data_IF_728578410687
#
_entry.id   IF_728578410687
#
_cell.length_a   1.000
_cell.length_b   1.000
_cell.length_c   1.000
_cell.angle_alpha   90.00
_cell.angle_beta   90.00
_cell.angle_gamma   90.00
#
_symmetry.space_group_name_H-M   'P 1'
#
loop_
_entity.id
_entity.type
_entity.pdbx_description
1 polymer ?
#
# COMPACT_ATOMS: atom_id res chain seq x y z
N UNK A 1 34.66 -26.99 3.01
CA UNK A 1 33.80 -27.12 3.42
C UNK A 1 32.81 -26.06 2.43
N UNK A 2 31.83 -26.25 1.81
CA UNK A 2 31.14 -25.31 1.10
C UNK A 2 30.52 -24.39 1.85
N UNK A 3 30.63 -23.84 2.43
CA UNK A 3 29.64 -22.77 2.73
C UNK A 3 28.35 -22.65 1.93
N UNK A 4 27.07 -23.05 2.74
CA UNK A 4 26.21 -23.21 1.89
C UNK A 4 25.96 -21.10 1.42
N UNK A 5 26.25 -21.13 0.71
CA UNK A 5 25.61 -19.14 0.07
C UNK A 5 24.44 -19.17 0.15
N UNK A 6 23.80 -18.41 1.61
CA UNK A 6 22.18 -17.95 1.72
C UNK A 6 22.38 -16.79 0.84
N UNK A 7 21.36 -17.01 -0.02
CA UNK A 7 20.52 -15.70 -0.90
C UNK A 7 19.37 -15.83 -0.47
N UNK A 8 19.62 -14.25 -0.14
CA UNK A 8 17.68 -13.70 -0.25
C UNK A 8 17.20 -13.09 -1.22
N UNK A 9 17.86 -13.38 -2.51
CA UNK A 9 17.17 -12.91 -3.85
C UNK A 9 15.80 -13.86 -4.54
N UNK A 10 15.21 -13.35 -4.69
CA UNK A 10 13.16 -13.43 -5.21
C UNK A 10 12.60 -12.97 -5.74
N UNK A 11 12.01 -13.62 -6.21
CA UNK A 11 10.91 -13.33 -7.60
C UNK A 11 9.23 -13.12 -7.11
N UNK A 12 8.86 -12.38 -7.72
CA UNK A 12 7.55 -11.59 -7.49
C UNK A 12 6.92 -11.33 -9.07
N UNK A 13 6.63 -12.44 -9.60
CA UNK A 13 5.60 -13.12 -10.68
C UNK A 13 7.52 -12.75 -11.66
N UNK A 14 7.59 -12.23 -12.64
CA UNK A 14 8.58 -11.90 -13.43
C UNK A 14 9.40 -10.85 -13.05
N UNK A 15 9.69 -10.47 -11.91
CA UNK A 15 10.09 -9.20 -11.25
C UNK A 15 10.75 -9.81 -10.18
N UNK A 16 12.71 -9.22 -10.79
CA UNK A 16 13.34 -9.94 -9.74
C UNK A 16 13.87 -8.93 -8.75
N UNK A 17 14.38 -9.68 -7.65
CA UNK A 17 14.51 -8.98 -6.28
C UNK A 17 15.99 -9.20 -5.78
N UNK A 18 16.76 -8.74 -5.24
CA UNK A 18 18.09 -9.05 -4.34
C UNK A 18 17.71 -8.91 -3.58
N UNK A 19 16.76 -8.91 -2.65
CA UNK A 19 15.97 -9.51 -1.52
C UNK A 19 14.76 -8.88 -1.54
N UNK A 20 13.83 -9.44 -0.85
CA UNK A 20 12.07 -9.00 -0.78
C UNK A 20 11.97 -7.69 0.19
N UNK A 21 12.84 -7.26 1.02
CA UNK A 21 12.42 -6.28 2.30
C UNK A 21 12.62 -5.40 1.72
N UNK A 22 11.45 -4.50 1.84
CA UNK A 22 10.81 -3.10 0.87
C UNK A 22 10.30 -2.60 2.20
N UNK A 23 9.92 -1.37 2.14
CA UNK A 23 9.58 -0.01 2.45
C UNK A 23 8.06 -0.65 2.59
N UNK A 24 6.84 -0.10 4.05
CA UNK A 24 5.67 -0.01 3.06
C UNK A 24 4.90 0.74 2.65
N UNK A 25 4.32 1.01 1.75
CA UNK A 25 3.63 2.31 1.17
C UNK A 25 3.01 2.91 2.26
N UNK A 26 3.38 4.29 2.45
CA UNK A 26 3.05 5.30 3.34
C UNK A 26 4.21 5.57 4.49
N UNK A 27 5.44 4.83 4.51
CA UNK A 27 6.72 5.35 4.99
C UNK A 27 7.84 5.20 4.35
N UNK A 28 8.16 6.37 4.94
CA UNK A 28 9.30 7.26 3.83
C UNK A 28 9.89 7.30 2.47
N UNK A 29 8.34 7.29 2.06
CA UNK A 29 8.33 7.19 0.32
C UNK A 29 7.54 8.20 0.30
N UNK A 30 7.60 9.44 0.67
CA UNK A 30 6.47 10.42 0.20
C UNK A 30 6.98 11.41 -1.24
N UNK A 31 8.36 11.49 -0.86
CA UNK A 31 9.11 12.10 -1.74
C UNK A 31 10.14 11.54 -2.39
N UNK A 32 10.61 12.04 -3.54
CA UNK A 32 11.43 11.50 -4.53
C UNK A 32 13.16 11.22 -3.63
N UNK A 33 13.43 12.41 -2.60
CA UNK A 33 14.61 12.47 -1.94
C UNK A 33 14.27 10.61 -0.97
N UNK A 34 13.37 10.67 -0.17
CA UNK A 34 12.83 9.77 0.66
C UNK A 34 13.25 8.16 -0.07
N UNK A 35 12.64 8.29 -1.51
CA UNK A 35 12.36 7.09 -2.51
C UNK A 35 13.78 6.65 -3.02
N UNK A 36 14.82 7.76 -3.26
CA UNK A 36 16.31 7.70 -3.44
C UNK A 36 17.07 7.07 -2.53
N UNK A 37 16.71 7.56 -1.29
CA UNK A 37 17.32 7.04 -0.14
C UNK A 37 17.43 5.25 0.39
N UNK A 38 15.92 4.97 0.01
CA UNK A 38 15.48 3.77 0.57
C UNK A 38 16.61 2.96 -1.49
N UNK A 39 16.45 3.42 -2.51
CA UNK A 39 17.18 2.57 -3.76
C UNK A 39 18.60 2.61 -3.14
N UNK A 40 19.31 3.09 -2.74
CA UNK A 40 20.58 3.44 -2.45
C UNK A 40 21.30 2.67 -1.09
N UNK A 41 20.32 2.03 -0.67
CA UNK A 41 20.02 1.55 0.93
C UNK A 41 19.63 -0.03 0.38
N UNK A 42 19.58 -1.04 1.72
CA UNK A 42 19.55 -2.42 0.98
C UNK A 42 18.59 -3.06 1.03
N UNK A 43 17.48 -2.38 1.19
CA UNK A 43 16.67 -2.93 0.98
C UNK A 43 16.45 -3.01 -0.88
N UNK A 44 15.89 -4.11 -0.87
CA UNK A 44 15.65 -4.99 -3.11
C UNK A 44 14.82 -4.02 -3.87
N UNK A 45 14.24 -2.89 -3.02
CA UNK A 45 13.29 -1.96 -3.95
C UNK A 45 12.88 -1.00 -2.90
N UNK A 46 11.58 -0.12 -3.63
CA UNK A 46 10.60 0.62 -3.10
C UNK A 46 9.75 0.41 -3.53
N UNK A 47 8.78 0.93 -2.56
CA UNK A 47 6.96 0.75 -2.68
C UNK A 47 7.23 2.74 -2.38
N UNK A 48 6.01 3.29 -3.07
CA UNK A 48 5.77 4.53 -3.11
C UNK A 48 4.77 4.68 -2.62
N UNK A 49 4.22 6.29 -1.64
CA UNK A 49 3.56 6.54 -0.94
C UNK A 49 1.87 5.86 -2.31
N UNK A 50 1.18 5.69 -1.53
CA UNK A 50 0.04 5.46 -2.27
C UNK A 50 -0.64 6.59 -2.71
N UNK A 51 -0.52 6.81 -3.79
CA UNK A 51 -1.59 7.96 -4.65
C UNK A 51 -2.46 8.06 -5.22
N UNK A 52 -2.99 9.72 -5.03
CA UNK A 52 -4.42 9.70 -5.80
C UNK A 52 -3.93 10.41 -6.82
N UNK A 53 -5.45 10.89 -7.79
CA UNK A 53 -5.20 11.51 -9.51
C UNK A 53 -4.49 12.82 -9.06
N UNK A 54 -4.30 13.40 -8.18
CA UNK A 54 -4.23 14.77 -7.62
C UNK A 54 -3.32 14.96 -6.38
N UNK A 55 -2.65 15.96 -5.97
CA UNK A 55 -1.95 15.81 -4.48
C UNK A 55 -3.24 16.08 -3.33
N UNK A 56 -2.55 15.74 -2.43
CA UNK A 56 -3.58 15.61 -0.79
C UNK A 56 -2.68 16.16 0.27
N UNK A 57 -3.23 17.12 0.96
CA UNK A 57 -2.65 17.59 1.89
C UNK A 57 -3.12 16.63 3.27
N UNK A 58 -3.42 15.74 3.69
CA UNK A 58 -4.09 14.69 4.40
C UNK A 58 -4.96 14.97 5.27
N UNK A 59 -5.21 14.54 6.42
CA UNK A 59 -5.67 14.99 7.63
C UNK A 59 -5.09 16.28 8.52
N UNK A 60 -5.60 16.41 9.42
CA UNK A 60 -5.08 17.17 10.51
C UNK A 60 -4.29 16.67 11.27
N UNK A 61 -3.22 17.41 12.00
CA UNK A 61 -2.21 16.97 12.56
C UNK A 61 -2.75 17.32 13.98
N UNK A 62 -2.07 16.41 15.41
CA UNK A 62 -1.19 14.97 14.97
C UNK A 62 -2.01 14.02 14.66
N UNK A 63 -1.42 13.19 13.62
CA UNK A 63 -2.23 12.55 12.92
C UNK A 63 -0.93 10.91 12.70
N UNK A 64 -0.27 11.51 13.61
CA UNK A 64 0.66 9.93 13.86
C UNK A 64 0.76 10.04 15.51
N UNK A 65 1.15 8.84 15.78
CA UNK A 65 1.93 8.77 16.84
C UNK A 65 2.72 7.18 17.03
N UNK A 66 3.91 6.65 17.34
CA UNK A 66 4.31 6.05 18.27
C UNK A 66 3.99 5.49 19.35
N UNK A 67 3.88 4.26 19.79
CA UNK A 67 4.03 2.94 20.89
C UNK A 67 4.49 2.76 21.08
N UNK A 68 4.92 2.03 22.51
CA UNK A 68 5.51 1.11 23.24
C UNK A 68 5.60 -0.41 22.13
N UNK A 69 4.28 -0.64 21.47
CA UNK A 69 4.61 -1.90 20.64
C UNK A 69 3.99 -1.36 19.35
N UNK A 70 4.36 -0.73 18.73
CA UNK A 70 4.03 0.00 17.25
C UNK A 70 3.77 1.50 16.91
N UNK A 71 2.80 1.38 16.35
CA UNK A 71 1.97 3.40 16.34
C UNK A 71 0.48 2.98 15.83
N UNK A 72 -0.35 4.63 16.00
CA UNK A 72 -1.42 4.90 15.47
C UNK A 72 -1.00 5.58 14.73
N UNK A 73 -1.88 5.76 13.44
CA UNK A 73 -2.08 6.92 12.34
C UNK A 73 -3.50 6.92 11.73
N UNK A 74 -3.70 8.22 11.57
CA UNK A 74 -4.98 8.77 10.35
C UNK A 74 -4.46 9.66 9.58
N UNK A 75 -3.66 9.44 8.47
CA UNK A 75 -2.35 10.11 7.77
C UNK A 75 -3.72 10.92 6.62
N UNK A 76 -4.67 10.59 6.25
CA UNK A 76 -5.43 10.73 5.31
C UNK A 76 -5.31 11.02 4.02
N UNK A 77 -4.16 10.13 3.41
CA UNK A 77 -3.36 10.14 1.99
C UNK A 77 -2.50 11.39 1.76
N UNK A 78 -2.03 11.96 3.00
CA UNK A 78 -1.11 12.85 2.13
C UNK A 78 -0.07 12.67 1.34
N UNK A 79 0.37 12.96 -0.14
CA UNK A 79 0.65 12.43 -0.90
C UNK A 79 0.58 13.93 -2.47
N UNK A 80 1.69 13.16 -3.55
CA UNK A 80 2.10 14.25 -4.69
C UNK A 80 1.38 13.79 -5.73
N UNK A 81 0.04 13.51 -5.75
CA UNK A 81 -0.17 12.43 -6.84
C UNK A 81 0.45 11.71 -7.49
N UNK A 82 -0.44 11.01 -8.35
CA UNK A 82 0.19 10.16 -9.38
C UNK A 82 1.15 10.36 -10.56
N UNK A 83 1.29 11.85 -11.19
CA UNK A 83 2.08 12.03 -12.30
C UNK A 83 3.71 12.24 -11.08
N UNK A 84 3.35 12.66 -10.27
CA UNK A 84 4.96 12.94 -9.38
C UNK A 84 5.63 11.25 -9.36
N UNK A 85 4.66 10.26 -8.68
CA UNK A 85 5.36 8.95 -8.39
C UNK A 85 5.45 8.04 -9.69
N UNK A 86 4.39 8.46 -10.37
CA UNK A 86 4.62 7.88 -11.93
C UNK A 86 5.76 8.23 -12.12
N UNK A 87 6.60 9.71 -12.66
CA UNK A 87 7.24 10.37 -13.01
C UNK A 87 8.85 9.89 -12.53
N UNK A 88 8.72 9.55 -11.57
CA UNK A 88 10.00 8.92 -10.43
C UNK A 88 10.38 7.21 -10.60
N UNK A 89 8.96 6.69 -11.00
CA UNK A 89 9.24 5.20 -11.18
C UNK A 89 9.26 5.13 -12.80
N UNK A 90 8.81 6.04 -13.52
CA UNK A 90 9.53 5.71 -14.72
C UNK A 90 11.07 6.15 -15.14
N UNK A 91 11.43 6.76 -14.18
CA UNK A 91 13.12 7.42 -14.31
C UNK A 91 13.69 6.30 -13.71
N UNK A 92 13.67 5.78 -13.18
CA UNK A 92 14.06 4.57 -11.76
C UNK A 92 14.13 3.16 -12.18
N UNK A 93 12.52 2.25 -12.82
CA UNK A 93 11.87 1.57 -14.13
C UNK A 93 14.17 0.84 -14.38
N UNK A 94 14.24 -0.44 -14.04
CA UNK A 94 15.53 -0.82 -14.78
C UNK A 94 16.95 -0.11 -13.90
N UNK A 95 16.73 0.33 -12.87
CA UNK A 95 18.59 0.74 -12.67
C UNK A 95 18.02 -0.02 -11.27
N UNK A 96 20.00 -0.41 -11.39
CA UNK A 96 20.60 -1.20 -10.69
C UNK A 96 19.98 -2.24 -9.61
N UNK A 97 19.22 -2.77 -10.87
CA UNK A 97 18.77 -4.15 -10.31
C UNK A 97 17.48 -3.86 -9.65
N UNK A 98 17.10 -2.55 -9.24
CA UNK A 98 16.13 -2.91 -7.95
C UNK A 98 14.73 -2.51 -8.77
N UNK A 99 13.74 -2.93 -7.85
CA UNK A 99 12.29 -2.82 -7.92
C UNK A 99 11.38 -1.96 -7.38
N UNK A 100 10.84 -0.99 -7.95
CA UNK A 100 9.91 -0.11 -8.00
C UNK A 100 8.40 -0.10 -8.08
N UNK A 101 7.86 -0.02 -6.68
CA UNK A 101 6.46 -0.73 -6.90
C UNK A 101 5.69 0.54 -6.71
N UNK A 102 4.89 1.12 -7.56
CA UNK A 102 3.79 1.88 -7.99
C UNK A 102 2.32 1.74 -7.07
N UNK A 103 2.50 2.51 -5.59
CA UNK A 103 1.03 2.16 -5.20
C UNK A 103 0.30 3.39 -5.70
N UNK A 104 -1.17 3.18 -5.51
CA UNK A 104 -1.97 4.07 -5.54
C UNK A 104 -3.49 3.28 -5.11
N UNK A 105 -4.21 4.84 -4.58
CA UNK A 105 -5.56 4.67 -3.84
C UNK A 105 -6.30 5.30 -3.88
N UNK A 106 -6.90 5.63 -5.37
CA UNK A 106 -8.05 6.35 -5.66
C UNK A 106 -9.55 6.20 -4.53
N UNK A 107 -9.73 7.49 -4.01
CA UNK A 107 -10.94 7.99 -3.27
C UNK A 107 -12.66 7.33 -3.81
N UNK A 108 -12.28 6.28 -4.89
CA UNK A 108 -14.00 6.06 -5.44
C UNK A 108 -12.88 4.67 -6.97
N UNK A 109 -13.95 4.12 -7.27
CA UNK A 109 -13.56 3.31 -8.53
C UNK A 109 -12.94 3.74 -9.67
N UNK A 110 -13.70 5.24 -9.97
CA UNK A 110 -13.61 6.16 -11.34
C UNK A 110 -12.25 6.51 -10.68
N UNK A 111 -11.60 7.13 -9.99
CA UNK A 111 -10.51 7.44 -9.31
C UNK A 111 -9.51 6.71 -9.74
N UNK A 112 -9.47 5.04 -9.04
CA UNK A 112 -8.68 4.21 -9.71
C UNK A 112 -8.45 3.59 -10.73
N UNK A 113 -9.67 3.98 -11.87
CA UNK A 113 -9.76 3.24 -13.04
C UNK A 113 -8.97 4.40 -13.74
N UNK A 114 -9.09 5.60 -13.48
CA UNK A 114 -8.44 6.95 -14.19
C UNK A 114 -6.47 7.02 -13.79
N UNK A 115 -6.44 6.44 -13.07
CA UNK A 115 -5.18 6.41 -12.69
C UNK A 115 -4.48 4.81 -13.30
N UNK A 116 -5.49 3.66 -13.20
CA UNK A 116 -5.03 2.67 -14.15
C UNK A 116 -4.55 2.37 -15.61
N UNK A 117 -5.66 3.80 -15.99
CA UNK A 117 -5.73 3.75 -17.51
C UNK A 117 -4.48 4.95 -17.75
N UNK A 118 -4.03 6.06 -17.06
CA UNK A 118 -2.34 6.49 -17.38
C UNK A 118 -1.21 5.52 -17.06
N UNK A 119 -1.50 5.01 -15.86
CA UNK A 119 -0.69 3.93 -15.87
C UNK A 119 0.10 2.70 -16.91
N UNK A 120 -1.42 2.69 -17.81
CA UNK A 120 -1.35 1.46 -18.50
C UNK A 120 -0.95 2.05 -20.14
N UNK A 121 -1.19 3.04 -20.13
CA UNK A 121 -1.10 4.03 -21.24
C UNK A 121 0.83 4.43 -21.11
N UNK A 122 0.97 4.76 -20.00
CA UNK A 122 2.77 5.21 -20.06
C UNK A 122 3.99 4.20 -20.15
N UNK A 123 4.81 4.84 -19.61
CA UNK A 123 6.35 4.15 -20.03
C UNK A 123 6.37 2.87 -19.40
N UNK A 124 5.27 2.90 -18.05
CA UNK A 124 5.87 2.16 -16.66
C UNK A 124 5.81 0.45 -17.06
N UNK A 125 7.17 0.14 -17.18
CA UNK A 125 6.76 -1.36 -16.68
C UNK A 125 6.61 -2.65 -15.39
N UNK A 126 7.00 -1.71 -15.00
CA UNK A 126 7.34 -2.02 -13.07
C UNK A 126 5.89 -2.80 -12.55
N UNK A 127 5.55 -3.07 -11.16
CA UNK A 127 4.52 -3.53 -10.75
C UNK A 127 3.69 -2.36 -10.05
N UNK A 128 2.22 -2.16 -10.35
CA UNK A 128 1.26 -1.51 -9.80
C UNK A 128 1.04 -2.36 -8.39
N UNK A 129 0.58 -1.26 -7.14
CA UNK A 129 0.10 -1.81 -6.18
C UNK A 129 -1.38 -1.38 -6.30
N UNK A 130 -2.53 -1.54 -6.09
CA UNK A 130 -3.91 -0.91 -5.67
C UNK A 130 -4.49 -1.70 -4.42
N UNK A 131 -4.64 -0.70 -3.63
CA UNK A 131 -4.69 -0.39 -2.14
C UNK A 131 -6.25 -0.23 -2.60
N UNK A 132 -6.99 -0.82 -1.88
CA UNK A 132 -8.31 -1.17 -1.69
C UNK A 132 -8.65 -1.70 -0.29
N UNK A 133 -7.45 -0.58 1.07
CA UNK A 133 -7.57 -1.17 2.15
C UNK A 133 -7.91 0.09 3.13
N UNK A 134 -7.49 1.15 3.00
CA UNK A 134 -7.30 2.52 3.67
C UNK A 134 -8.28 3.16 4.35
N UNK A 135 -7.86 2.71 5.97
CA UNK A 135 -9.03 3.16 7.47
C UNK A 135 -8.91 3.82 7.00
N UNK A 136 -8.52 5.02 6.88
CA UNK A 136 -8.20 6.94 7.46
C UNK A 136 -9.22 7.78 6.46
N UNK A 137 -9.70 7.08 5.46
CA UNK A 137 -10.47 8.44 4.83
C UNK A 137 -12.15 8.33 5.59
N UNK A 138 -12.37 9.71 5.78
CA UNK A 138 -13.64 10.15 6.41
C UNK A 138 -14.98 10.15 6.04
N UNK A 139 -15.83 9.08 6.56
CA UNK A 139 -17.41 8.75 5.67
C UNK A 139 -17.18 7.15 4.76
N UNK A 140 -15.87 7.01 4.59
CA UNK A 140 -15.95 5.91 3.73
C UNK A 140 -15.39 4.77 4.76
N UNK A 141 -15.93 3.52 4.24
CA UNK A 141 -15.40 2.02 4.69
C UNK A 141 -14.08 1.23 3.51
N UNK A 142 -13.40 0.14 4.58
CA UNK A 142 -12.53 0.10 3.33
C UNK A 142 -13.15 -1.27 2.10
N UNK A 143 -12.82 -0.67 1.01
CA UNK A 143 -13.59 -1.18 0.19
C UNK A 143 -13.29 -2.09 0.01
N UNK A 144 -11.96 -3.37 0.33
CA UNK A 144 -11.86 -4.56 0.43
C UNK A 144 -12.67 -5.22 1.24
N UNK A 145 -13.52 -4.44 2.31
CA UNK A 145 -14.32 -5.21 2.93
C UNK A 145 -15.78 -5.67 2.55
N UNK A 146 -15.93 -4.83 1.49
CA UNK A 146 -16.79 -5.19 0.17
C UNK A 146 -16.57 -5.71 -1.13
N UNK A 147 -16.50 -7.52 -0.89
CA UNK A 147 -16.34 -8.17 -1.55
C UNK A 147 -17.06 -8.15 -3.54
N UNK A 148 -18.23 -8.00 -3.36
CA UNK A 148 -18.44 -6.85 -4.86
C UNK A 148 -18.08 -6.18 -5.48
N UNK A 149 -17.91 -5.36 -3.90
CA UNK A 149 -16.72 -3.86 -4.41
C UNK A 149 -15.47 -4.06 -5.42
N UNK A 150 -15.02 -5.04 -4.64
CA UNK A 150 -13.47 -5.45 -5.42
C UNK A 150 -14.08 -5.96 -6.44
N UNK A 151 -14.46 -7.05 -6.90
CA UNK A 151 -15.01 -7.91 -8.13
C UNK A 151 -15.47 -6.45 -9.04
N UNK A 152 -16.24 -5.76 -8.98
CA UNK A 152 -16.48 -5.19 -9.27
C UNK A 152 -15.12 -4.26 -10.45
N UNK A 153 -14.27 -3.14 -9.22
CA UNK A 153 -13.13 -3.00 -9.60
C UNK A 153 -12.27 -3.79 -10.82
N UNK A 154 -12.61 -4.86 -9.77
CA UNK A 154 -11.11 -5.60 -10.66
C UNK A 154 -11.82 -5.81 -12.14
N UNK A 155 -12.81 -6.29 -12.51
CA UNK A 155 -13.81 -6.44 -13.45
C UNK A 155 -13.30 -5.55 -14.44
N UNK A 156 -13.60 -4.38 -13.89
CA UNK A 156 -13.43 -3.03 -14.65
C UNK A 156 -11.59 -2.62 -15.14
N UNK A 157 -11.06 -3.20 -13.93
CA UNK A 157 -9.40 -2.81 -14.26
C UNK A 157 -8.89 -3.47 -15.15
N UNK A 158 -9.33 -4.93 -15.73
CA UNK A 158 -8.75 -5.95 -16.27
C UNK A 158 -9.68 -6.16 -17.83
N UNK A 159 -10.47 -5.10 -17.89
CA UNK A 159 -10.87 -4.82 -19.73
C UNK A 159 -9.79 -3.80 -20.29
N UNK A 160 -9.06 -3.47 -19.78
CA UNK A 160 -8.20 -2.77 -20.31
C UNK A 160 -6.44 -2.79 -20.04
N UNK A 161 -6.42 -2.96 -19.00
CA UNK A 161 -4.81 -2.68 -17.55
C UNK A 161 -4.36 -4.38 -17.81
N UNK A 162 -3.53 -4.41 -18.64
CA UNK A 162 -2.57 -5.25 -19.35
C UNK A 162 -1.01 -5.61 -18.24
N UNK A 163 -0.68 -4.14 -17.74
CA UNK A 163 0.11 -4.55 -16.79
C UNK A 163 -0.24 -5.47 -15.50
N UNK A 164 1.36 -5.57 -15.07
CA UNK A 164 1.04 -6.32 -13.51
C UNK A 164 0.90 -5.78 -12.33
N UNK A 165 -0.39 -6.18 -11.84
CA UNK A 165 -1.07 -5.79 -11.03
C UNK A 165 -0.96 -6.26 -9.11
N UNK A 166 -0.71 -5.86 -8.22
CA UNK A 166 -0.99 -6.68 -6.78
C UNK A 166 -1.64 -5.31 -5.74
N UNK A 167 -2.14 -6.32 -4.47
CA UNK A 167 -3.74 -5.72 -4.64
C UNK A 167 -3.26 -5.86 -2.37
N UNK A 168 -3.52 -4.66 -2.15
CA UNK A 168 -2.65 -4.28 -0.87
C UNK A 168 -4.22 -4.54 0.10
N UNK A 169 -4.05 -5.58 0.68
CA UNK A 169 -5.70 -5.93 1.62
C UNK A 169 -5.66 -5.35 2.96
N UNK A 170 -6.72 -5.03 3.40
CA UNK A 170 -7.17 -4.87 4.61
C UNK A 170 -6.83 -6.43 5.65
N UNK A 171 -6.46 -6.32 6.72
CA UNK A 171 -6.64 -7.56 8.14
C UNK A 171 -8.18 -8.42 7.59
N UNK A 172 -8.01 -9.73 7.48
CA UNK A 172 -9.51 -10.47 7.86
C UNK A 172 -9.80 -11.03 9.33
N UNK A 173 -10.64 -11.59 9.62
CA UNK A 173 -10.47 -11.82 11.17
C UNK A 173 -11.64 -13.11 11.46
N UNK A 174 -12.49 -13.23 10.15
CA UNK A 174 -12.73 -14.82 9.90
C UNK A 174 -12.58 -15.84 8.64
N UNK A 175 -12.25 -17.05 8.99
CA UNK A 175 -11.88 -17.52 7.51
C UNK A 175 -12.83 -17.61 6.45
N UNK A 176 -13.92 -17.11 6.70
CA UNK A 176 -15.29 -17.23 5.74
C UNK A 176 -14.77 -15.94 4.53
N UNK A 177 -14.55 -14.77 5.61
CA UNK A 177 -13.33 -13.65 4.66
C UNK A 177 -12.48 -13.92 3.83
N UNK A 178 -11.67 -14.83 3.71
CA UNK A 178 -10.61 -14.93 3.59
C UNK A 178 -11.02 -15.94 2.33
N UNK A 179 -11.90 -16.82 2.06
CA UNK A 179 -13.05 -17.31 1.35
C UNK A 179 -13.32 -16.87 0.52
N UNK A 180 -13.90 -15.99 0.76
CA UNK A 180 -14.52 -14.89 -0.01
C UNK A 180 -13.76 -13.78 -1.10
N UNK A 181 -12.95 -13.29 -0.46
CA UNK A 181 -11.97 -12.47 -1.06
C UNK A 181 -10.93 -13.57 -1.88
N UNK A 182 -10.42 -14.32 -1.59
CA UNK A 182 -10.19 -15.51 -2.19
C UNK A 182 -10.53 -16.26 -3.57
N UNK A 183 -12.12 -16.32 -3.66
CA UNK A 183 -12.85 -16.59 -4.44
C UNK A 183 -12.97 -15.09 -5.46
N UNK A 184 -12.54 -14.30 -4.51
CA UNK A 184 -12.61 -13.28 -5.99
C UNK A 184 -11.90 -12.49 -7.01
N UNK A 185 -10.24 -12.45 -5.70
CA UNK A 185 -9.34 -12.57 -6.22
C UNK A 185 -8.37 -13.65 -7.36
N UNK A 186 -8.66 -14.56 -7.22
CA UNK A 186 -8.58 -16.08 -8.46
C UNK A 186 -9.13 -16.10 -9.40
N UNK A 187 -10.43 -15.04 -9.75
CA UNK A 187 -11.04 -14.80 -11.56
C UNK A 187 -9.86 -13.82 -12.27
N UNK A 188 -9.20 -13.65 -11.20
CA UNK A 188 -8.13 -12.44 -12.19
C UNK A 188 -7.06 -12.78 -12.02
N UNK A 189 -5.69 -12.34 -13.04
CA UNK A 189 -4.68 -12.83 -12.96
C UNK A 189 -4.08 -11.39 -12.12
N UNK A 190 -3.66 -11.72 -11.15
CA UNK A 190 -3.64 -10.83 -10.06
C UNK A 190 -2.01 -11.17 -9.75
N UNK A 191 -0.76 -10.43 -10.21
CA UNK A 191 0.40 -10.46 -9.44
C UNK A 191 0.73 -11.26 -8.35
N UNK A 192 0.13 -10.65 -7.51
CA UNK A 192 0.47 -10.77 -5.91
C UNK A 192 -0.34 -9.75 -4.83
N UNK A 193 -0.65 -10.38 -3.80
CA UNK A 193 -1.48 -9.75 -2.40
C UNK A 193 -0.41 -9.54 -1.30
N UNK A 194 -0.95 -8.37 -0.75
CA UNK A 194 -0.03 -7.43 -0.23
C UNK A 194 -1.05 -7.47 1.61
N UNK A 195 -0.75 -8.13 2.44
CA UNK A 195 -1.78 -8.51 3.71
C UNK A 195 -0.55 -8.21 4.55
N UNK A 196 -0.59 -7.38 5.58
CA UNK A 196 -1.89 -6.41 5.39
C UNK A 196 -1.63 -4.92 5.50
N UNK A 197 -2.40 -4.33 5.25
CA UNK A 197 -2.58 -2.80 5.66
C UNK A 197 -3.07 -3.06 7.35
N UNK A 198 -2.75 -1.45 7.96
CA UNK A 198 -2.90 -0.99 9.23
C UNK A 198 -4.41 -2.08 9.89
N UNK A 199 -4.42 -2.41 11.52
CA UNK A 199 -5.93 -2.54 11.84
C UNK A 199 -6.58 -1.52 11.49
N UNK A 200 -7.93 -1.29 11.44
CA UNK A 200 -8.36 0.20 11.21
C UNK A 200 -8.97 0.51 12.43
N UNK A 201 -9.08 1.62 12.82
CA UNK A 201 -10.15 2.38 13.40
C UNK A 201 -10.14 1.51 15.26
N UNK A 202 -8.42 1.75 15.75
CA UNK A 202 -8.31 1.19 16.82
C UNK A 202 -8.09 2.46 17.52
N UNK A 203 -7.94 2.55 19.04
CA UNK A 203 -8.09 3.91 19.39
C UNK A 203 -6.80 3.80 20.53
N UNK A 204 -6.01 4.53 20.97
CA UNK A 204 -5.07 4.78 21.69
C UNK A 204 -5.42 6.20 22.59
N UNK A 205 -5.26 5.85 23.87
CA UNK A 205 -5.84 6.67 24.93
C UNK A 205 -4.38 6.97 26.04
N UNK A 206 -4.28 8.29 25.90
CA UNK A 206 -3.06 8.70 26.56
C UNK A 206 -3.94 9.27 27.97
N UNK A 207 -3.18 8.17 29.12
CA UNK A 207 -3.91 7.54 31.10
C UNK A 207 -3.90 9.26 31.60
N UNK A 208 -2.36 9.45 31.16
CA UNK A 208 -2.18 11.12 32.25
C UNK A 208 -3.02 11.77 31.71
N UNK A 209 -3.32 12.36 30.49
CA UNK A 209 -3.81 13.45 29.68
C UNK A 209 -5.50 12.77 29.63
N UNK A 210 -6.28 12.04 29.98
CA UNK A 210 -7.04 11.03 29.75
C UNK A 210 -7.50 11.31 28.20
N UNK A 211 -6.78 11.73 27.11
CA UNK A 211 -7.05 11.78 25.60
C UNK A 211 -6.62 11.26 24.59
N UNK A 212 -7.35 11.52 23.65
CA UNK A 212 -6.91 10.92 22.25
C UNK A 212 -5.34 11.15 22.13
N UNK A 213 -4.61 10.55 21.22
CA UNK A 213 -3.22 10.48 21.05
C UNK A 213 -3.07 11.38 19.54
N UNK A 214 -4.40 11.01 18.39
CA UNK A 214 -4.44 11.68 17.17
C UNK A 214 -5.72 12.47 17.15
N UNK A 215 -5.38 13.87 16.03
CA UNK A 215 -7.03 14.88 16.07
C UNK A 215 -7.71 13.92 15.23
N UNK A 216 -7.77 13.57 13.98
CA UNK A 216 -8.60 12.94 13.41
C UNK A 216 -9.47 12.00 13.85
N UNK A 217 -10.66 11.86 13.03
CA UNK A 217 -11.86 10.90 13.54
C UNK A 217 -11.82 10.47 14.94
N UNK A 218 -11.84 11.69 15.71
CA UNK A 218 -11.77 11.39 17.19
C UNK A 218 -10.82 10.86 17.99
N UNK A 219 -9.69 10.57 17.52
CA UNK A 219 -8.82 9.37 18.04
C UNK A 219 -8.61 8.10 17.31
N UNK A 220 -9.38 8.01 16.56
CA UNK A 220 -9.33 6.67 16.05
C UNK A 220 -8.33 6.71 14.39
N UNK A 221 -7.42 5.28 14.63
CA UNK A 221 -6.80 5.18 13.63
C UNK A 221 -6.28 3.89 13.29
N UNK A 222 -5.74 3.85 12.43
CA UNK A 222 -4.53 2.08 11.76
C UNK A 222 -3.53 2.35 12.84
N UNK A 223 -3.68 1.35 13.70
CA UNK A 223 -2.79 0.34 14.13
C UNK A 223 -1.57 -0.48 13.47
N UNK A 224 -0.26 -0.26 13.87
CA UNK A 224 0.70 -1.30 12.90
C UNK A 224 2.00 -1.46 14.21
N UNK A 225 2.81 -2.16 13.86
CA UNK A 225 4.10 -2.54 15.16
C UNK A 225 3.21 -3.79 15.46
N UNK A 226 4.13 -3.91 16.31
CA UNK A 226 4.02 -5.27 17.00
C UNK A 226 2.17 -6.00 17.62
N UNK A 227 0.93 -4.81 17.90
CA UNK A 227 0.19 -5.05 17.83
C UNK A 227 -0.72 -6.18 16.67
N UNK A 228 0.00 -6.13 15.28
CA UNK A 228 -0.48 -6.73 14.13
C UNK A 228 0.13 -7.60 13.72
N UNK A 229 1.52 -8.31 14.58
CA UNK A 229 1.90 -9.26 14.19
C UNK A 229 1.33 -10.49 13.88
N UNK A 230 0.90 -10.76 15.42
CA UNK A 230 -0.31 -11.92 15.43
C UNK A 230 -1.70 -12.65 14.59
N UNK A 231 -1.49 -11.15 13.44
CA UNK A 231 -2.73 -11.28 11.89
C UNK A 231 -2.33 -12.30 11.17
N UNK A 232 -0.55 -12.32 10.93
CA UNK A 232 -0.14 -12.64 10.07
C UNK A 232 0.57 -14.05 10.25
#
# INVERSE_FOLDING_TARGET
MLQNKISLKANIGKYRFNNVLLNAAGIRCATTDELTKILHSTAGGCVTKSATPQPREGNESPRMKATPMGCINSMGLPNHGLDYYLKFAEENQDKNDNQVILSIAGLSVDQNLEMLHKIQDSSFTGLTELNLSCPNIKGESQIAYDFEAVRDILTKAFKFFKKDIGIKLPPYFDLHQFDQIAAVLNDFPIAYVNSINSIGNGLVVNADTESVVIKPKGGFGGLGGDYVKRLL
#
